data_IF_204177167733
#
_entry.id   IF_204177167733
#
_cell.length_a   1.000
_cell.length_b   1.000
_cell.length_c   1.000
_cell.angle_alpha   90.00
_cell.angle_beta   90.00
_cell.angle_gamma   90.00
#
_symmetry.space_group_name_H-M   'P 1'
#
loop_
_entity.id
_entity.type
_entity.pdbx_description
1 polymer ?
#
# COMPACT_ATOMS: atom_id res chain seq x y z
N UNK A 1 -4.52 -12.07 -35.89
CA UNK A 1 -5.73 -13.03 -35.65
C UNK A 1 -5.13 -12.73 -34.20
N UNK A 2 -5.35 -12.53 -32.78
CA UNK A 2 -5.28 -12.70 -31.88
C UNK A 2 -5.24 -14.36 -31.36
N UNK A 3 -4.10 -15.03 -31.27
CA UNK A 3 -3.87 -16.69 -30.69
C UNK A 3 -4.48 -16.61 -29.32
N UNK A 4 -5.05 -17.72 -29.14
CA UNK A 4 -5.63 -18.26 -28.28
C UNK A 4 -4.76 -17.97 -27.05
N UNK A 5 -3.46 -18.43 -26.88
CA UNK A 5 -2.40 -18.21 -25.76
C UNK A 5 -2.69 -16.56 -25.24
N UNK A 6 -2.71 -16.26 -25.85
CA UNK A 6 -2.75 -14.47 -25.87
C UNK A 6 -3.85 -14.13 -25.36
N UNK A 7 -4.94 -14.15 -25.53
CA UNK A 7 -5.93 -14.21 -24.91
C UNK A 7 -6.73 -14.61 -23.61
N UNK A 8 -6.00 -16.00 -23.71
CA UNK A 8 -5.75 -16.29 -21.66
C UNK A 8 -4.87 -15.53 -21.12
N UNK A 9 -2.89 -15.02 -21.60
CA UNK A 9 -2.83 -14.30 -20.94
C UNK A 9 -3.13 -12.50 -20.70
N UNK A 10 -3.95 -12.16 -21.60
CA UNK A 10 -4.67 -11.55 -21.35
C UNK A 10 -5.57 -11.00 -20.37
N UNK A 11 -6.60 -12.42 -20.30
CA UNK A 11 -7.60 -12.40 -19.62
C UNK A 11 -6.83 -12.84 -17.61
N UNK A 12 -5.56 -13.51 -17.76
CA UNK A 12 -5.29 -13.74 -16.53
C UNK A 12 -4.53 -12.73 -15.87
N UNK A 13 -3.50 -11.61 -16.41
CA UNK A 13 -3.54 -10.08 -16.69
C UNK A 13 -4.28 -9.15 -15.65
N UNK A 14 -5.59 -9.37 -16.48
CA UNK A 14 -7.17 -8.62 -15.89
C UNK A 14 -7.33 -9.11 -14.58
N UNK A 15 -7.19 -10.37 -14.43
CA UNK A 15 -7.54 -11.34 -13.26
C UNK A 15 -6.29 -10.67 -11.94
N UNK A 16 -5.68 -10.46 -12.46
CA UNK A 16 -4.20 -10.37 -11.53
C UNK A 16 -4.35 -9.24 -10.82
N UNK A 17 -4.46 -7.89 -12.37
CA UNK A 17 -5.00 -6.86 -12.19
C UNK A 17 -5.87 -6.34 -10.49
N UNK A 18 -6.91 -7.03 -11.23
CA UNK A 18 -8.30 -6.59 -10.45
C UNK A 18 -8.18 -7.20 -8.57
N UNK A 19 -7.10 -8.66 -8.48
CA UNK A 19 -7.10 -8.55 -7.80
C UNK A 19 -6.07 -8.07 -6.48
N UNK A 20 -4.83 -7.99 -7.63
CA UNK A 20 -3.88 -6.25 -6.65
C UNK A 20 -4.72 -5.66 -6.11
N UNK A 21 -5.67 -4.84 -7.13
CA UNK A 21 -6.00 -3.95 -6.66
C UNK A 21 -6.71 -3.42 -5.12
N UNK A 22 -7.78 -4.85 -5.21
CA UNK A 22 -8.82 -4.66 -4.33
C UNK A 22 -8.05 -5.79 -3.05
N UNK A 23 -7.53 -5.98 -3.35
CA UNK A 23 -7.06 -6.74 -2.10
C UNK A 23 -5.83 -5.74 -1.21
N UNK A 24 -4.66 -5.16 -2.37
CA UNK A 24 -4.10 -3.77 -1.94
C UNK A 24 -4.71 -2.89 -1.23
N UNK A 25 -6.21 -1.99 -1.74
CA UNK A 25 -6.63 -1.51 -1.17
C UNK A 25 -7.75 -1.73 -0.22
N UNK A 26 -8.10 -3.18 0.27
CA UNK A 26 -8.28 -3.42 1.28
C UNK A 26 -7.32 -3.29 2.47
N UNK A 27 -5.92 -4.30 2.02
CA UNK A 27 -4.80 -3.91 3.52
C UNK A 27 -4.43 -2.93 3.74
N UNK A 28 -4.46 -1.91 2.71
CA UNK A 28 -4.07 -0.02 2.55
C UNK A 28 -5.44 0.59 3.30
N UNK A 29 -6.40 0.29 3.14
CA UNK A 29 -7.70 0.36 4.44
C UNK A 29 -7.62 0.35 5.71
N UNK A 30 -7.40 -0.95 5.94
CA UNK A 30 -6.98 -1.67 7.03
C UNK A 30 -6.06 -0.87 7.93
N UNK A 31 -4.72 -0.73 7.12
CA UNK A 31 -3.82 0.21 7.86
C UNK A 31 -3.76 1.52 8.02
N UNK A 32 -4.30 2.41 6.78
CA UNK A 32 -4.29 3.58 6.90
C UNK A 32 -5.62 4.26 7.03
N UNK A 33 -7.06 3.60 7.77
CA UNK A 33 -8.20 4.19 8.28
C UNK A 33 -7.70 4.44 9.92
N UNK A 34 -7.02 3.52 10.81
CA UNK A 34 -6.35 3.84 12.18
C UNK A 34 -5.56 4.86 11.59
N UNK A 35 -4.60 4.71 11.29
CA UNK A 35 -3.88 6.21 11.26
C UNK A 35 -4.44 7.15 10.80
N UNK A 36 -5.61 7.50 9.78
CA UNK A 36 -5.97 8.78 9.50
C UNK A 36 -7.40 9.01 10.71
N UNK A 37 -8.06 8.35 11.65
CA UNK A 37 -8.54 8.76 12.53
C UNK A 37 -7.38 8.71 14.07
N UNK A 38 -6.22 8.66 14.15
CA UNK A 38 -5.66 9.08 14.77
C UNK A 38 -5.40 10.65 14.63
N UNK A 39 -4.79 10.65 13.12
CA UNK A 39 -3.81 11.86 13.33
C UNK A 39 -5.83 12.76 12.98
N UNK A 40 -6.79 12.37 12.84
CA UNK A 40 -8.53 13.32 12.88
C UNK A 40 -8.38 13.59 14.21
N UNK A 41 -8.47 12.90 15.32
CA UNK A 41 -8.30 12.59 17.31
C UNK A 41 -7.54 14.04 17.61
N UNK A 42 -6.54 13.61 17.11
CA UNK A 42 -5.11 14.63 17.86
C UNK A 42 -4.72 16.15 17.14
N UNK A 43 -5.34 15.94 15.96
CA UNK A 43 -5.38 18.12 15.53
C UNK A 43 -5.83 18.60 17.12
N UNK A 44 -5.85 19.77 17.32
CA UNK A 44 -6.12 20.79 17.50
C UNK A 44 -7.37 21.11 17.74
N UNK A 45 -7.88 21.44 18.63
CA UNK A 45 -9.63 21.36 18.72
C UNK A 45 -10.28 20.20 18.53
N UNK A 46 -9.91 18.77 18.54
CA UNK A 46 -10.23 17.51 18.70
C UNK A 46 -10.20 16.73 20.28
N UNK A 47 -10.64 15.73 20.08
CA UNK A 47 -11.17 14.46 21.46
C UNK A 47 -9.92 14.63 22.29
N UNK A 48 -8.57 14.10 21.38
CA UNK A 48 -7.47 13.41 21.81
C UNK A 48 -6.46 14.53 21.43
N UNK A 49 -6.54 15.87 21.60
CA UNK A 49 -5.77 17.11 20.83
C UNK A 49 -4.10 16.90 21.90
N UNK A 50 -3.10 16.50 20.60
CA UNK A 50 -2.05 16.27 21.32
C UNK A 50 -1.07 16.78 20.03
N UNK A 51 -0.54 17.77 19.50
CA UNK A 51 -0.06 19.14 18.57
C UNK A 51 1.25 18.06 17.95
N UNK A 52 2.11 17.89 18.98
CA UNK A 52 3.50 17.06 19.01
C UNK A 52 3.10 15.83 18.07
N UNK A 53 2.35 14.71 19.00
CA UNK A 53 2.26 13.50 18.42
C UNK A 53 1.48 13.68 17.32
N UNK A 54 0.42 14.50 16.60
CA UNK A 54 -0.05 14.90 15.47
C UNK A 54 0.90 15.49 14.44
N UNK A 55 1.70 16.16 15.09
CA UNK A 55 2.96 16.91 14.25
C UNK A 55 4.00 15.34 13.64
N UNK A 56 4.50 14.69 14.38
CA UNK A 56 5.03 13.31 14.22
C UNK A 56 4.65 12.47 13.08
N UNK A 57 3.32 11.87 13.81
CA UNK A 57 2.72 11.05 12.77
C UNK A 57 2.69 11.62 11.23
N UNK A 58 2.27 12.95 11.10
CA UNK A 58 1.95 13.49 10.31
C UNK A 58 3.10 13.73 9.24
N UNK A 59 3.88 14.08 9.87
CA UNK A 59 5.56 14.14 9.19
C UNK A 59 5.92 12.52 8.86
N UNK A 60 5.93 11.54 9.43
CA UNK A 60 5.88 10.33 9.15
C UNK A 60 5.32 9.78 7.53
N UNK A 61 3.75 9.99 7.61
CA UNK A 61 2.79 9.67 6.54
C UNK A 61 2.93 10.66 5.43
N UNK A 62 3.43 11.89 5.79
CA UNK A 62 3.93 12.80 4.51
C UNK A 62 5.75 12.47 3.87
N UNK A 63 6.55 11.36 4.87
CA UNK A 63 7.62 11.23 4.11
C UNK A 63 7.26 9.60 3.41
N UNK A 64 6.62 9.30 3.78
CA UNK A 64 5.84 7.63 2.52
C UNK A 64 5.35 8.24 1.61
N UNK A 65 4.38 9.29 1.70
CA UNK A 65 3.43 9.55 0.49
C UNK A 65 4.32 10.09 -0.84
N UNK A 66 5.64 10.65 -0.01
CA UNK A 66 6.65 11.65 -0.82
C UNK A 66 7.66 10.65 -1.62
N UNK A 67 7.61 9.28 -1.04
CA UNK A 67 8.64 8.43 -1.91
C UNK A 67 7.82 7.92 -2.99
N UNK A 68 8.71 7.67 -4.35
CA UNK A 68 7.57 7.11 -5.61
C UNK A 68 7.23 5.99 -5.58
N UNK A 69 6.68 5.29 -6.10
CA UNK A 69 5.59 4.18 -6.04
C UNK A 69 6.92 2.97 -6.16
N UNK A 70 7.30 3.57 -7.33
CA UNK A 70 8.49 2.46 -7.95
C UNK A 70 10.06 2.53 -6.90
N UNK A 71 9.81 3.67 -6.23
CA UNK A 71 11.30 3.37 -5.48
C UNK A 71 10.50 2.34 -4.36
N UNK A 72 9.69 2.86 -3.68
CA UNK A 72 9.21 1.88 -2.62
C UNK A 72 9.23 0.45 -2.69
N UNK A 73 9.15 0.10 -3.94
CA UNK A 73 8.83 -1.62 -4.14
C UNK A 73 10.50 -2.12 -4.43
N UNK A 74 11.50 -1.28 -4.29
CA UNK A 74 12.95 -1.52 -4.72
C UNK A 74 12.57 -1.73 -3.15
N UNK A 75 12.97 -0.62 -2.74
CA UNK A 75 13.41 -0.42 -0.93
C UNK A 75 12.66 -2.04 0.11
N UNK A 76 11.49 -1.81 -0.48
CA UNK A 76 10.34 -3.35 0.14
C UNK A 76 10.74 -4.86 -0.25
N UNK A 77 12.09 -4.74 -1.21
CA UNK A 77 12.02 -6.10 -1.54
C UNK A 77 12.55 -6.90 -0.73
N UNK A 78 13.47 -6.53 0.21
CA UNK A 78 13.94 -7.66 1.60
C UNK A 78 13.06 -7.43 2.59
N UNK A 79 11.94 -7.07 2.80
CA UNK A 79 10.76 -7.49 3.79
C UNK A 79 9.87 -8.15 2.54
N UNK A 80 9.25 -7.82 1.59
CA UNK A 80 8.80 -8.66 0.45
C UNK A 80 9.38 -9.99 0.52
N UNK A 81 10.20 -10.15 0.85
CA UNK A 81 11.00 -11.61 0.67
C UNK A 81 11.06 -12.19 2.09
N UNK A 82 10.67 -11.53 3.07
CA UNK A 82 11.00 -11.67 4.50
C UNK A 82 9.51 -12.77 5.13
N UNK A 83 8.25 -11.94 4.23
CA UNK A 83 6.88 -12.32 4.73
C UNK A 83 6.65 -13.21 3.13
N UNK A 84 6.52 -13.20 2.05
CA UNK A 84 6.32 -13.87 1.27
C UNK A 84 6.77 -14.83 0.83
N UNK A 85 8.45 -14.94 1.28
CA UNK A 85 9.38 -15.59 0.36
C UNK A 85 10.10 -15.68 -0.84
N UNK A 86 9.03 -14.92 -1.60
CA UNK A 86 9.40 -14.04 -2.63
C UNK A 86 9.58 -13.10 -3.27
N UNK A 87 10.80 -11.87 -3.91
CA UNK A 87 9.88 -10.62 -4.89
C UNK A 87 8.87 -10.51 -5.75
N UNK A 88 8.52 -11.54 -6.55
CA UNK A 88 7.95 -11.95 -7.79
C UNK A 88 6.61 -12.43 -7.96
N UNK A 89 5.79 -11.84 -8.58
CA UNK A 89 4.44 -12.60 -9.26
C UNK A 89 3.53 -11.66 -8.05
N UNK A 90 2.49 -11.96 -8.16
CA UNK A 90 1.37 -11.15 -7.44
C UNK A 90 0.93 -10.95 -6.16
N UNK A 91 1.25 -11.75 -4.68
CA UNK A 91 1.70 -12.01 -3.93
C UNK A 91 2.73 -10.78 -3.35
N UNK A 92 4.03 -10.90 -3.90
CA UNK A 92 5.00 -10.12 -3.75
C UNK A 92 4.34 -8.76 -4.15
N UNK A 93 3.92 -8.34 -4.86
CA UNK A 93 3.42 -7.05 -5.46
C UNK A 93 2.19 -6.18 -4.50
N UNK A 94 1.08 -7.49 -3.82
CA UNK A 94 0.40 -7.03 -2.78
C UNK A 94 1.00 -5.94 -1.34
N UNK A 95 2.35 -6.85 -1.27
CA UNK A 95 2.89 -5.84 -0.24
C UNK A 95 3.51 -4.47 0.08
N UNK A 96 4.33 -4.14 -1.22
CA UNK A 96 4.54 -2.58 -1.24
C UNK A 96 3.42 -2.12 -1.92
N UNK A 97 2.16 -2.23 -2.52
CA UNK A 97 0.70 -1.64 -3.22
C UNK A 97 -0.02 -1.45 -1.94
N UNK A 98 -0.07 -2.24 -0.54
CA UNK A 98 -0.55 -2.10 0.34
C UNK A 98 -0.13 -1.16 1.64
N UNK A 99 1.65 -0.78 1.45
CA UNK A 99 2.14 0.21 2.05
C UNK A 99 1.93 1.05 1.80
N UNK A 100 1.72 1.11 0.01
CA UNK A 100 2.00 2.86 -0.46
C UNK A 100 0.46 2.75 -0.79
N UNK A 101 -0.40 2.10 -0.49
CA UNK A 101 -1.55 2.90 -0.17
C UNK A 101 -2.09 3.10 1.12
N UNK A 102 -1.79 2.86 2.37
CA UNK A 102 -2.05 3.25 3.69
C UNK A 102 -1.69 4.15 4.67
N UNK A 103 -0.77 4.75 4.05
CA UNK A 103 -0.46 6.31 4.06
C UNK A 103 0.25 6.96 2.60
#
# INVERSE_FOLDING_TARGET
MLDESTLLLLLRGLWETVFMTVASGFFGFVLGLPVGIVLFLTRKGQLLENVLYNRIISVLVNIFRSIPFIILIVWMIPFTRAIVGTSIGMWAALVPLSVGAAP
#
